data_IF_882558426221
#
_entry.id   IF_882558426221
#
_cell.length_a   1.000
_cell.length_b   1.000
_cell.length_c   1.000
_cell.angle_alpha   90.00
_cell.angle_beta   90.00
_cell.angle_gamma   90.00
#
_symmetry.space_group_name_H-M   'P 1'
#
loop_
_entity.id
_entity.type
_entity.pdbx_description
1 polymer ?
#
# COMPACT_ATOMS: atom_id res chain seq x y z
N UNK A 1 -32.92 59.35 -0.01
CA UNK A 1 -32.16 58.83 -0.13
C UNK A 1 -32.26 57.38 1.06
N UNK A 2 -32.24 56.45 0.35
CA UNK A 2 -31.93 55.74 1.32
C UNK A 2 -30.91 54.03 0.75
N UNK A 3 -29.63 54.26 1.37
CA UNK A 3 -28.40 53.31 1.38
C UNK A 3 -29.19 51.89 1.54
N UNK A 4 -28.90 50.90 0.72
CA UNK A 4 -29.13 49.77 1.02
C UNK A 4 -27.54 49.26 1.10
N UNK A 5 -27.06 48.83 2.59
CA UNK A 5 -25.68 48.08 2.65
C UNK A 5 -26.30 46.48 2.25
N UNK A 6 -25.95 46.24 1.03
CA UNK A 6 -26.31 44.49 0.84
C UNK A 6 -24.72 43.96 1.72
N UNK A 7 -25.00 43.67 2.57
CA UNK A 7 -24.00 42.75 3.61
C UNK A 7 -23.59 40.96 2.68
N UNK A 8 -22.82 41.23 1.99
CA UNK A 8 -22.68 39.80 1.01
C UNK A 8 -21.64 38.72 2.49
N UNK A 9 -22.48 37.93 2.37
CA UNK A 9 -22.15 37.02 3.89
C UNK A 9 -21.78 36.38 3.01
N UNK A 10 -20.16 36.04 2.36
CA UNK A 10 -19.42 35.21 1.99
C UNK A 10 -19.03 34.29 3.05
N UNK A 11 -19.94 33.33 3.00
CA UNK A 11 -19.91 32.32 3.60
C UNK A 11 -18.79 31.30 2.87
N UNK A 12 -18.10 31.08 3.40
CA UNK A 12 -16.79 30.33 2.76
C UNK A 12 -16.43 29.13 3.30
N UNK A 13 -16.75 28.59 2.92
CA UNK A 13 -16.99 26.78 3.30
C UNK A 13 -15.60 26.42 3.48
N UNK A 14 -14.79 26.48 4.51
CA UNK A 14 -13.70 26.27 4.31
C UNK A 14 -13.63 24.29 4.61
N UNK A 15 -12.63 24.07 3.51
CA UNK A 15 -12.79 22.94 3.14
C UNK A 15 -11.45 22.18 4.00
N UNK A 16 -11.59 21.92 5.15
CA UNK A 16 -10.54 21.64 5.65
C UNK A 16 -10.12 20.25 5.30
N UNK A 17 -9.09 19.87 4.58
CA UNK A 17 -8.50 18.87 4.08
C UNK A 17 -7.57 17.95 4.82
N UNK A 18 -8.42 17.63 6.02
CA UNK A 18 -7.85 16.50 6.74
C UNK A 18 -7.07 15.29 6.29
N UNK A 19 -5.73 14.91 6.06
CA UNK A 19 -5.67 13.86 5.26
C UNK A 19 -5.92 12.64 5.99
N UNK A 20 -6.85 12.30 5.22
CA UNK A 20 -6.97 11.07 5.59
C UNK A 20 -6.14 9.86 5.99
N UNK A 21 -5.51 9.23 6.72
CA UNK A 21 -4.55 8.61 7.52
C UNK A 21 -5.34 6.80 7.02
N UNK A 22 -5.51 6.84 5.69
CA UNK A 22 -5.83 5.85 5.23
C UNK A 22 -4.47 4.93 4.42
N UNK A 23 -4.78 3.40 5.31
CA UNK A 23 -3.51 2.82 5.10
C UNK A 23 -3.91 1.61 4.05
N UNK A 24 -3.21 1.57 3.01
CA UNK A 24 -3.79 1.03 1.95
C UNK A 24 -2.69 -0.47 1.41
N UNK A 25 -2.87 -1.65 1.43
CA UNK A 25 -2.31 -3.04 1.15
C UNK A 25 -2.15 -3.25 -0.20
N UNK A 26 -1.15 -3.71 -0.91
CA UNK A 26 -0.73 -4.31 -2.28
C UNK A 26 -0.19 -5.54 -2.07
N UNK A 27 -1.02 -6.42 -3.13
CA UNK A 27 0.18 -7.94 -3.23
C UNK A 27 -0.32 -8.25 -4.08
N UNK A 28 0.30 -9.82 -4.58
CA UNK A 28 -0.12 -9.90 -5.67
C UNK A 28 -0.64 -11.36 -5.09
N UNK A 29 -1.96 -11.56 -6.05
CA UNK A 29 -2.79 -12.77 -5.97
C UNK A 29 -1.89 -13.88 -5.97
N UNK A 30 -1.92 -14.72 -5.47
CA UNK A 30 -1.16 -15.92 -5.93
C UNK A 30 -2.16 -16.95 -7.03
N UNK A 31 -3.68 -16.69 -6.92
CA UNK A 31 -4.40 -17.52 -8.11
C UNK A 31 -4.39 -17.05 -8.92
N UNK A 32 -4.34 -15.78 -9.63
CA UNK A 32 -4.53 -14.80 -10.94
C UNK A 32 -3.45 -14.11 -11.10
N UNK A 33 -2.26 -14.15 -10.15
CA UNK A 33 -1.01 -13.07 -10.43
C UNK A 33 -1.13 -11.91 -10.80
N UNK A 34 -2.43 -11.40 -10.58
CA UNK A 34 -3.04 -9.59 -10.71
C UNK A 34 -2.43 -8.92 -9.32
N UNK A 35 -2.28 -7.64 -9.27
CA UNK A 35 -2.22 -6.61 -8.24
C UNK A 35 -3.07 -6.49 -7.65
N UNK A 36 -3.62 -6.62 -5.92
CA UNK A 36 -4.46 -6.21 -6.00
C UNK A 36 -3.99 -5.50 -4.72
N UNK A 37 -5.27 -4.12 -4.53
CA UNK A 37 -4.91 -2.93 -3.69
C UNK A 37 -6.32 -3.44 -2.80
N UNK A 38 -5.84 -3.16 -1.52
CA UNK A 38 -7.38 -2.93 -0.62
C UNK A 38 -6.82 -2.18 0.45
N UNK A 39 -8.26 -1.55 1.02
CA UNK A 39 -7.56 -0.69 2.18
C UNK A 39 -7.81 -1.87 3.80
N UNK A 40 -8.23 -2.76 3.61
CA UNK A 40 -8.09 -4.04 4.18
C UNK A 40 -6.88 -4.90 4.47
N UNK A 41 -6.04 -5.70 5.31
CA UNK A 41 -4.84 -6.31 4.87
C UNK A 41 -5.52 -8.02 4.41
N UNK A 42 -5.08 -8.45 3.65
CA UNK A 42 -5.57 -9.77 3.35
C UNK A 42 -5.36 -10.65 4.64
N UNK A 43 -6.55 -11.70 4.33
CA UNK A 43 -6.69 -12.26 5.86
C UNK A 43 -5.52 -13.48 6.17
N UNK A 44 -4.28 -13.86 5.29
CA UNK A 44 -3.13 -14.18 5.87
C UNK A 44 -1.88 -13.27 6.53
N UNK A 45 -2.28 -12.13 6.04
CA UNK A 45 -1.06 -11.21 6.51
C UNK A 45 -0.69 -11.27 7.62
N UNK A 46 -1.67 -11.30 8.96
CA UNK A 46 -1.03 -11.50 10.01
C UNK A 46 -1.41 -12.82 10.71
N UNK A 47 -1.11 -13.98 9.87
CA UNK A 47 -0.97 -15.18 9.93
C UNK A 47 0.35 -15.90 10.44
N UNK A 48 0.27 -16.86 11.04
CA UNK A 48 1.86 -17.42 11.22
C UNK A 48 2.01 -18.24 10.31
N UNK A 49 1.54 -18.36 9.34
CA UNK A 49 1.53 -19.39 8.14
C UNK A 49 2.61 -18.38 6.93
N UNK A 50 2.57 -17.29 6.96
CA UNK A 50 2.90 -16.56 6.06
C UNK A 50 2.21 -15.87 4.74
N UNK A 51 2.34 -15.12 3.84
CA UNK A 51 1.88 -15.11 2.31
C UNK A 51 3.08 -14.83 1.88
N UNK A 52 2.37 -14.05 0.37
CA UNK A 52 2.75 -13.45 -0.73
C UNK A 52 3.34 -12.20 0.21
N UNK A 53 4.35 -11.43 -0.83
CA UNK A 53 5.04 -10.14 -0.60
C UNK A 53 4.18 -9.07 -0.16
N UNK A 54 3.50 -8.25 0.55
CA UNK A 54 2.29 -7.24 0.82
C UNK A 54 3.60 -5.51 0.98
N UNK A 55 3.17 -4.76 0.27
CA UNK A 55 3.58 -3.57 0.17
C UNK A 55 1.94 -2.63 0.86
N UNK A 56 2.75 -1.53 2.12
CA UNK A 56 1.85 -1.13 2.65
C UNK A 56 1.81 0.46 2.96
N UNK A 57 1.29 1.09 1.84
CA UNK A 57 0.94 2.53 1.52
C UNK A 57 0.38 3.32 3.26
N UNK A 58 1.20 4.09 3.69
CA UNK A 58 0.97 4.53 4.53
C UNK A 58 1.88 6.05 4.96
N UNK A 59 0.59 7.29 4.98
CA UNK A 59 1.42 9.16 5.17
C UNK A 59 2.37 9.11 4.00
N UNK A 60 1.78 8.22 2.88
CA UNK A 60 2.42 8.81 1.59
C UNK A 60 3.71 8.18 1.37
N UNK A 61 3.78 7.13 2.50
CA UNK A 61 5.53 6.23 2.50
C UNK A 61 4.98 4.93 1.66
N UNK A 62 5.63 4.14 0.76
CA UNK A 62 5.71 3.01 0.46
C UNK A 62 6.28 1.94 1.38
N UNK A 63 5.52 1.22 2.56
CA UNK A 63 6.65 0.41 3.85
C UNK A 63 6.29 -1.74 3.18
N UNK A 64 7.68 -1.69 2.53
CA UNK A 64 7.89 -3.35 2.33
C UNK A 64 7.58 -4.29 3.15
N UNK A 65 6.24 -4.39 3.69
CA UNK A 65 6.43 -5.57 5.25
C UNK A 65 6.30 -6.75 4.71
N UNK A 66 7.05 -7.62 4.25
CA UNK A 66 7.42 -8.81 3.79
C UNK A 66 8.03 -9.24 4.58
N UNK A 67 7.40 -10.21 5.46
CA UNK A 67 7.94 -10.95 6.51
C UNK A 67 9.20 -11.63 6.12
N UNK A 68 10.35 -10.90 6.53
CA UNK A 68 11.87 -11.21 6.55
C UNK A 68 12.23 -11.73 7.83
N UNK A 69 12.76 -13.63 7.90
CA UNK A 69 13.58 -13.82 8.85
C UNK A 69 14.54 -13.24 9.51
N UNK A 70 14.49 -12.26 10.42
CA UNK A 70 15.76 -11.65 11.18
C UNK A 70 15.97 -12.40 11.90
N UNK A 71 17.24 -12.62 11.90
CA UNK A 71 18.09 -13.36 13.12
C UNK A 71 17.72 -12.28 14.59
N UNK A 72 17.83 -12.95 15.77
CA UNK A 72 17.24 -11.86 17.36
C UNK A 72 18.56 -11.09 17.01
N UNK A 73 19.74 -11.52 17.07
CA UNK A 73 20.75 -10.09 17.43
C UNK A 73 20.77 -9.37 15.92
N UNK A 74 20.16 -9.41 15.04
CA UNK A 74 20.30 -8.05 14.10
C UNK A 74 19.13 -7.28 14.52
N UNK A 75 17.58 -8.34 14.57
CA UNK A 75 16.27 -7.94 15.52
C UNK A 75 16.76 -6.66 16.95
N UNK A 76 17.27 -7.11 17.67
CA UNK A 76 17.80 -6.12 18.25
C UNK A 76 18.32 -5.19 18.29
N UNK A 77 19.51 -5.19 17.57
CA UNK A 77 20.21 -3.87 16.80
C UNK A 77 19.05 -2.95 16.08
N UNK A 78 18.31 -3.38 15.14
CA UNK A 78 17.19 -2.33 14.17
C UNK A 78 16.21 -1.93 15.58
N UNK A 79 15.68 -2.84 16.34
CA UNK A 79 14.99 -2.37 17.60
C UNK A 79 15.68 -0.64 18.28
N UNK A 80 17.16 -1.45 18.60
CA UNK A 80 17.58 0.04 19.15
C UNK A 80 18.02 1.33 18.19
N UNK A 81 18.21 0.91 17.18
CA UNK A 81 18.08 2.06 16.13
C UNK A 81 16.71 2.64 15.73
N UNK A 82 15.95 2.18 16.08
CA UNK A 82 14.23 2.71 16.14
C UNK A 82 14.10 3.53 16.78
N UNK A 83 14.17 2.96 18.05
CA UNK A 83 14.10 3.98 19.20
C UNK A 83 14.88 5.53 19.30
N UNK A 84 16.18 5.39 18.93
CA UNK A 84 17.33 6.38 18.80
C UNK A 84 16.79 7.19 17.60
N UNK A 85 16.39 6.96 16.34
CA UNK A 85 15.81 7.92 15.62
C UNK A 85 13.81 8.83 15.99
N UNK A 86 13.54 7.89 16.30
CA UNK A 86 12.53 8.50 17.32
C UNK A 86 12.68 9.57 18.16
N UNK A 87 13.60 9.58 18.80
CA UNK A 87 14.15 10.53 20.09
C UNK A 87 14.92 11.37 19.48
N UNK A 88 15.56 11.57 18.78
CA UNK A 88 16.54 12.49 17.43
C UNK A 88 15.35 13.16 17.21
N UNK A 89 14.27 12.36 16.32
CA UNK A 89 12.83 13.04 15.68
C UNK A 89 12.12 13.93 16.75
N UNK A 90 11.88 13.45 18.00
CA UNK A 90 11.21 14.00 18.85
C UNK A 90 11.92 15.39 19.68
N UNK A 91 13.39 15.36 19.39
CA UNK A 91 14.54 16.31 19.95
C UNK A 91 14.23 17.81 18.74
N UNK A 92 14.17 16.80 17.49
CA UNK A 92 14.45 18.30 16.66
C UNK A 92 13.24 18.75 16.51
N UNK A 93 11.54 18.28 16.97
CA UNK A 93 10.35 18.40 16.91
C UNK A 93 10.35 19.45 18.23
N UNK A 94 10.32 19.42 19.15
CA UNK A 94 10.62 20.28 20.56
C UNK A 94 11.51 21.38 20.15
N UNK A 95 12.65 21.52 19.55
CA UNK A 95 13.33 22.77 19.07
C UNK A 95 12.32 23.84 18.46
N UNK A 96 12.06 22.78 17.49
CA UNK A 96 10.97 23.57 16.61
C UNK A 96 9.79 24.63 17.09
N UNK A 97 9.27 23.82 18.29
CA UNK A 97 7.93 24.04 19.14
C UNK A 97 8.45 25.56 19.93
N UNK A 98 9.15 25.32 20.73
CA UNK A 98 10.12 26.50 21.41
C UNK A 98 10.52 27.21 20.58
N UNK A 99 10.87 27.56 19.55
CA UNK A 99 10.69 28.86 18.46
C UNK A 99 9.46 29.66 18.07
N UNK A 100 8.36 28.44 18.41
CA UNK A 100 6.90 29.36 17.24
C UNK A 100 6.30 29.86 19.00
N UNK A 101 6.33 29.27 20.55
CA UNK A 101 5.54 30.38 21.23
C UNK A 101 6.17 31.69 21.81
N UNK A 102 7.47 32.25 21.01
CA UNK A 102 7.99 33.61 21.55
C UNK A 102 6.99 34.50 21.37
N UNK A 103 5.98 34.53 20.69
CA UNK A 103 4.88 35.60 20.13
C UNK A 103 3.24 35.92 20.43
N UNK A 104 2.84 34.65 20.79
CA UNK A 104 1.37 34.49 20.93
C UNK A 104 1.24 33.83 22.63
N UNK A 105 1.04 34.53 23.35
CA UNK A 105 0.50 34.41 24.61
C UNK A 105 -0.24 35.59 25.03
N UNK A 106 -1.18 36.46 24.62
CA UNK A 106 -2.39 36.63 25.58
C UNK A 106 -3.47 37.37 25.15
N UNK A 107 -4.44 36.22 24.89
CA UNK A 107 -6.14 36.66 25.34
C UNK A 107 -6.66 35.40 25.60
N UNK A 108 -7.53 35.00 26.59
CA UNK A 108 -8.72 34.85 26.79
C UNK A 108 -9.21 33.36 26.70
N UNK A 109 -9.18 32.17 27.30
CA UNK A 109 -9.67 31.02 27.58
C UNK A 109 -11.05 31.98 28.16
N UNK A 110 -12.35 30.78 27.05
CA UNK A 110 -13.35 30.64 28.71
C UNK A 110 -14.38 30.19 27.14
N UNK A 111 -15.34 28.47 28.10
CA UNK A 111 -16.61 28.30 27.39
C UNK A 111 -16.85 27.08 26.91
N UNK A 112 -16.86 26.14 27.69
CA UNK A 112 -17.43 24.86 27.37
C UNK A 112 -18.95 24.82 26.92
N UNK A 113 -19.32 23.55 26.42
CA UNK A 113 -20.42 22.71 26.04
C UNK A 113 -21.36 22.95 25.39
N UNK A 114 -22.12 22.58 24.65
CA UNK A 114 -23.08 22.11 24.32
C UNK A 114 -23.49 21.06 23.24
N UNK A 115 -24.42 19.79 23.52
CA UNK A 115 -24.78 18.73 22.99
C UNK A 115 -25.80 19.18 21.50
N UNK A 116 -25.96 18.62 20.65
CA UNK A 116 -27.15 17.88 19.63
C UNK A 116 -27.32 17.46 18.62
N UNK A 117 -27.60 16.25 18.17
CA UNK A 117 -28.31 15.91 16.70
C UNK A 117 -27.56 15.41 15.66
N UNK A 118 -27.75 14.44 14.99
CA UNK A 118 -28.76 13.99 14.28
C UNK A 118 -29.26 13.29 12.96
N UNK A 119 -28.87 12.90 11.95
CA UNK A 119 -29.49 12.56 11.17
C UNK A 119 -28.44 12.75 9.93
N UNK A 120 -28.22 12.28 8.76
CA UNK A 120 -29.09 11.75 7.89
C UNK A 120 -28.30 9.88 7.03
N UNK A 121 -28.91 9.46 6.87
CA UNK A 121 -28.69 8.34 5.76
C UNK A 121 -28.38 8.86 4.44
N UNK A 122 -28.38 7.87 3.69
CA UNK A 122 -28.71 7.99 2.09
C UNK A 122 -27.54 8.62 0.64
N UNK A 123 -27.24 7.82 0.50
CA UNK A 123 -27.28 8.10 -1.33
C UNK A 123 -25.90 7.43 -1.79
N UNK A 124 -25.42 6.00 -1.67
CA UNK A 124 -24.85 5.43 -2.03
C UNK A 124 -25.79 4.55 -3.47
N UNK A 125 -26.26 5.43 -4.25
CA UNK A 125 -26.87 5.30 -5.57
C UNK A 125 -25.85 4.41 -6.52
N UNK A 126 -25.85 3.55 -6.67
CA UNK A 126 -25.62 2.09 -7.91
C UNK A 126 -24.26 2.95 -8.70
N UNK A 127 -23.29 2.68 -9.02
CA UNK A 127 -22.50 2.50 -10.17
C UNK A 127 -22.31 0.71 -10.50
N UNK A 128 -23.08 0.06 -10.82
CA UNK A 128 -23.10 -1.51 -11.72
C UNK A 128 -23.45 -1.00 -12.77
N UNK A 129 -21.88 -0.52 -12.76
CA UNK A 129 -21.12 -0.40 -14.43
C UNK A 129 -21.94 -2.21 -14.88
N UNK A 130 -22.40 -1.97 -16.00
CA UNK A 130 -22.66 -2.89 -16.86
C UNK A 130 -21.89 -3.22 -17.43
N UNK A 131 -21.14 -4.56 -17.49
CA UNK A 131 -20.10 -5.20 -17.42
C UNK A 131 -21.10 -6.02 -19.29
N UNK A 132 -21.29 -5.63 -19.89
CA UNK A 132 -21.73 -5.85 -21.65
C UNK A 132 -20.30 -6.57 -22.40
N UNK A 133 -20.74 -7.55 -22.42
CA UNK A 133 -20.40 -8.87 -23.46
C UNK A 133 -18.75 -8.44 -23.77
N UNK A 134 -17.95 -9.40 -23.58
CA UNK A 134 -16.65 -9.86 -23.78
C UNK A 134 -16.98 -9.96 -25.32
N UNK A 135 -16.30 -9.18 -26.32
CA UNK A 135 -16.60 -9.69 -27.77
C UNK A 135 -15.96 -10.57 -27.65
N UNK A 136 -15.93 -11.21 -28.94
CA UNK A 136 -15.66 -12.86 -29.06
C UNK A 136 -13.92 -12.69 -29.89
N UNK A 137 -13.55 -11.57 -30.43
CA UNK A 137 -12.19 -11.58 -31.08
C UNK A 137 -11.06 -10.76 -29.83
N UNK A 138 -11.91 -10.15 -28.76
CA UNK A 138 -11.04 -10.03 -27.84
C UNK A 138 -10.78 -11.55 -26.98
N UNK A 139 -11.77 -12.50 -26.79
CA UNK A 139 -11.14 -13.68 -26.55
C UNK A 139 -10.44 -14.97 -27.38
N UNK A 140 -10.74 -14.35 -28.09
CA UNK A 140 -9.57 -15.41 -29.84
C UNK A 140 -8.25 -14.48 -28.99
N UNK A 141 -8.50 -13.21 -29.31
CA UNK A 141 -6.82 -12.94 -29.45
C UNK A 141 -5.81 -12.76 -27.49
N UNK A 142 -6.80 -13.61 -26.36
CA UNK A 142 -5.98 -13.79 -25.62
C UNK A 142 -5.41 -15.53 -25.58
N UNK A 143 -6.85 -16.22 -26.34
CA UNK A 143 -6.32 -17.54 -26.36
C UNK A 143 -4.80 -17.69 -27.44
N UNK A 144 -4.67 -17.10 -28.23
CA UNK A 144 -3.53 -17.12 -28.83
C UNK A 144 -2.46 -16.52 -28.51
N UNK A 145 -2.45 -15.36 -27.64
CA UNK A 145 -1.20 -14.92 -26.36
C UNK A 145 -0.98 -16.00 -25.56
N UNK A 146 -1.65 -16.87 -24.71
CA UNK A 146 -2.15 -17.81 -24.22
C UNK A 146 -1.11 -19.32 -24.54
N UNK A 147 -1.49 -19.48 -25.74
CA UNK A 147 -1.16 -20.64 -26.46
C UNK A 147 0.31 -20.26 -27.13
N UNK A 148 0.56 -18.90 -27.54
CA UNK A 148 2.28 -18.47 -27.16
C UNK A 148 2.93 -19.14 -26.29
N UNK A 149 2.59 -18.01 -24.85
CA UNK A 149 3.22 -18.23 -24.16
C UNK A 149 3.33 -19.81 -23.37
N UNK A 150 2.75 -20.62 -23.66
CA UNK A 150 2.19 -21.94 -23.33
C UNK A 150 3.81 -22.85 -24.38
N UNK A 151 3.68 -22.33 -25.01
CA UNK A 151 4.83 -23.10 -26.38
C UNK A 151 6.07 -22.58 -25.83
N UNK A 152 6.21 -21.21 -25.51
CA UNK A 152 7.52 -20.73 -24.85
C UNK A 152 8.37 -21.38 -23.48
N UNK A 153 7.14 -21.50 -22.45
CA UNK A 153 7.50 -22.09 -21.28
C UNK A 153 7.70 -23.93 -21.59
N UNK A 154 7.21 -24.32 -22.65
CA UNK A 154 7.65 -25.77 -23.08
C UNK A 154 9.44 -25.59 -23.75
N UNK A 155 9.28 -25.01 -24.53
CA UNK A 155 10.34 -24.83 -25.59
C UNK A 155 11.37 -24.65 -23.67
N UNK A 156 11.15 -23.83 -22.79
CA UNK A 156 12.43 -23.59 -21.98
C UNK A 156 12.48 -24.75 -21.65
N UNK A 157 11.71 -25.46 -21.13
CA UNK A 157 11.40 -26.36 -19.88
C UNK A 157 11.98 -27.56 -20.95
N UNK A 158 12.26 -27.86 -21.85
CA UNK A 158 13.00 -28.79 -22.87
C UNK A 158 14.36 -28.57 -22.61
N UNK A 159 14.67 -27.31 -22.81
CA UNK A 159 16.00 -26.82 -23.03
C UNK A 159 16.55 -27.17 -21.47
N UNK A 160 16.29 -27.01 -20.51
CA UNK A 160 16.53 -27.28 -18.87
C UNK A 160 16.60 -29.01 -19.09
N UNK A 161 15.45 -29.72 -19.27
CA UNK A 161 16.14 -31.30 -19.47
C UNK A 161 17.29 -31.72 -20.40
N UNK A 162 17.19 -30.70 -21.37
CA UNK A 162 18.04 -31.21 -22.28
C UNK A 162 19.89 -30.85 -21.82
N UNK A 163 19.75 -29.59 -21.25
CA UNK A 163 21.17 -29.03 -20.48
C UNK A 163 21.38 -29.97 -18.93
N UNK A 164 20.61 -30.99 -18.60
CA UNK A 164 20.38 -31.92 -17.79
C UNK A 164 20.69 -33.16 -17.78
N UNK A 165 21.23 -33.51 -19.38
CA UNK A 165 21.73 -34.87 -19.57
C UNK A 165 22.72 -35.17 -18.93
N UNK A 166 23.35 -36.17 -18.36
CA UNK A 166 24.39 -36.66 -17.70
C UNK A 166 25.61 -36.17 -18.99
N UNK A 167 26.48 -35.57 -19.11
CA UNK A 167 27.54 -35.61 -18.89
C UNK A 167 28.18 -37.59 -19.62
N UNK A 168 28.24 -37.94 -20.47
CA UNK A 168 29.05 -39.23 -20.29
C UNK A 168 30.38 -39.35 -19.40
N UNK A 169 30.33 -40.60 -18.90
CA UNK A 169 31.40 -40.63 -18.02
C UNK A 169 32.72 -40.96 -18.46
N UNK A 170 33.59 -39.82 -18.61
CA UNK A 170 34.96 -40.11 -18.81
C UNK A 170 35.36 -41.01 -18.49
N UNK A 171 35.90 -42.09 -19.48
CA UNK A 171 36.44 -43.50 -19.59
C UNK A 171 37.95 -43.50 -18.98
N UNK A 172 38.47 -43.94 -18.01
CA UNK A 172 39.78 -43.93 -17.33
C UNK A 172 40.68 -44.83 -18.58
N UNK A 173 42.06 -44.25 -18.77
CA UNK A 173 42.84 -44.90 -19.61
C UNK A 173 43.25 -45.92 -19.00
N UNK A 174 42.82 -47.34 -19.89
CA UNK A 174 43.67 -48.40 -19.48
C UNK A 174 45.14 -48.20 -19.57
N UNK A 175 45.81 -48.74 -18.56
CA UNK A 175 47.30 -48.60 -18.50
C UNK A 175 47.62 -50.02 -19.15
N UNK A 176 48.88 -50.53 -18.86
CA UNK A 176 49.24 -51.45 -20.30
C UNK A 176 49.41 -52.74 -19.87
#
# INVERSE_FOLDING_TARGET
>A
MKSQTACVVLSGVLCVVIPAQARMYQWINPSSGNTQLSGNPPTWYRSLQGGPRVLVFERGKAIDDTAIVVPEGTRDELRSQAFQAQESTRAATTVLEVSVEGEAQTAAADSTAAEAGSSEQDARKSASGDLTEVDADTVGRLKDIISAWDRMKLEQAKELVRGAAPNEPNTPPQAP
#
